data_IF_411781003041
#
_entry.id   IF_411781003041
#
_cell.length_a   1.000
_cell.length_b   1.000
_cell.length_c   1.000
_cell.angle_alpha   90.00
_cell.angle_beta   90.00
_cell.angle_gamma   90.00
#
_symmetry.space_group_name_H-M   'P 1'
#
loop_
_entity.id
_entity.type
_entity.pdbx_description
1 polymer ?
#
# COMPACT_ATOMS: atom_id res chain seq x y z
N UNK A 1 -6.50 -6.26 -26.26
CA UNK A 1 -7.03 -5.77 -24.96
C UNK A 1 -6.24 -5.32 -24.11
N UNK A 2 -5.25 -6.03 -23.30
CA UNK A 2 -4.13 -5.90 -22.28
C UNK A 2 -3.44 -4.87 -22.71
N UNK A 3 -2.73 -5.21 -23.63
CA UNK A 3 -1.98 -3.98 -23.85
C UNK A 3 -2.78 -2.56 -24.00
N UNK A 4 -3.59 -2.45 -24.20
CA UNK A 4 -4.27 -1.01 -25.09
C UNK A 4 -4.20 -0.43 -23.57
N UNK A 5 -5.17 -1.08 -22.96
CA UNK A 5 -5.71 -0.66 -21.17
C UNK A 5 -3.62 -0.18 -20.27
N UNK A 6 -3.08 -1.00 -20.98
CA UNK A 6 -1.73 -0.99 -19.77
C UNK A 6 -1.02 0.63 -20.73
N UNK A 7 -1.24 0.49 -21.56
CA UNK A 7 -0.92 1.83 -22.47
C UNK A 7 -1.73 2.79 -22.45
N UNK A 8 -2.68 3.26 -22.58
CA UNK A 8 -3.82 4.56 -21.52
C UNK A 8 -3.29 4.57 -19.77
N UNK A 9 -3.25 3.41 -19.43
CA UNK A 9 -3.25 4.02 -17.78
C UNK A 9 -1.86 3.40 -17.59
N UNK A 10 -0.87 3.99 -17.95
CA UNK A 10 0.68 3.53 -18.01
C UNK A 10 0.94 3.94 -16.47
N UNK A 11 0.70 5.71 -16.84
CA UNK A 11 1.22 6.33 -15.24
C UNK A 11 0.45 5.94 -13.97
N UNK A 12 -0.52 5.74 -14.07
CA UNK A 12 -1.80 5.00 -12.75
C UNK A 12 -1.43 4.00 -12.54
N UNK A 13 -1.24 2.84 -13.59
CA UNK A 13 -0.68 1.61 -13.26
C UNK A 13 1.10 1.60 -12.56
N UNK A 14 2.34 2.47 -13.46
CA UNK A 14 3.30 2.47 -12.88
C UNK A 14 3.74 2.95 -11.56
N UNK A 15 2.74 4.14 -11.73
CA UNK A 15 3.33 4.29 -9.86
C UNK A 15 2.28 3.85 -8.22
N UNK A 16 1.26 2.75 -9.17
CA UNK A 16 0.08 2.33 -7.97
C UNK A 16 1.23 1.48 -7.80
N UNK A 17 1.85 -0.23 -8.68
CA UNK A 17 2.48 -1.29 -8.49
C UNK A 17 3.76 -0.72 -7.90
N UNK A 18 4.58 0.60 -8.13
CA UNK A 18 5.66 0.69 -7.28
C UNK A 18 5.34 1.30 -5.85
N UNK A 19 4.24 2.04 -5.71
CA UNK A 19 3.52 2.16 -4.49
C UNK A 19 3.40 0.82 -3.58
N UNK A 20 2.73 0.18 -4.02
CA UNK A 20 2.62 -1.64 -3.63
C UNK A 20 3.61 -2.12 -3.22
N UNK A 21 4.35 -2.44 -3.94
CA UNK A 21 6.12 -3.07 -4.26
C UNK A 21 6.84 -2.59 -2.77
N UNK A 22 6.80 -1.06 -2.85
CA UNK A 22 7.40 -0.35 -1.64
C UNK A 22 6.91 -0.68 -0.48
N UNK A 23 5.47 -0.72 -0.50
CA UNK A 23 4.86 -1.01 1.22
C UNK A 23 5.31 -2.60 1.12
N UNK A 24 5.18 -3.30 0.39
CA UNK A 24 5.99 -4.68 0.73
C UNK A 24 7.23 -5.05 0.61
N UNK A 25 7.81 -4.28 0.29
CA UNK A 25 9.37 -3.74 1.28
C UNK A 25 9.31 -3.57 2.19
N UNK A 26 8.64 -2.71 3.03
CA UNK A 26 8.71 -2.40 4.12
C UNK A 26 7.80 -3.63 4.88
N UNK A 27 6.97 -4.42 4.42
CA UNK A 27 6.58 -5.87 5.32
C UNK A 27 7.80 -6.93 5.48
N UNK A 28 8.11 -7.15 4.09
CA UNK A 28 9.21 -7.99 4.24
C UNK A 28 10.53 -7.72 4.87
N UNK A 29 11.08 -6.42 4.64
CA UNK A 29 12.40 -5.82 5.42
C UNK A 29 12.03 -6.22 7.44
N UNK A 30 10.89 -5.05 7.67
CA UNK A 30 10.58 -5.99 9.02
C UNK A 30 10.48 -7.03 9.89
N UNK A 31 9.66 -7.70 8.65
CA UNK A 31 9.47 -9.11 9.11
C UNK A 31 10.78 -10.25 8.89
N UNK A 32 11.62 -9.75 8.22
CA UNK A 32 13.21 -10.77 8.09
C UNK A 32 14.04 -10.22 9.24
N UNK A 33 14.07 -8.75 9.51
CA UNK A 33 14.89 -8.06 10.51
C UNK A 33 14.40 -7.80 11.77
N UNK A 34 12.86 -7.80 12.13
CA UNK A 34 12.89 -7.21 13.35
C UNK A 34 12.94 -8.24 14.39
N UNK A 35 12.93 -9.45 14.16
CA UNK A 35 13.30 -9.91 15.00
C UNK A 35 14.77 -10.18 15.84
N UNK A 36 15.86 -9.90 14.59
CA UNK A 36 17.03 -10.10 14.32
C UNK A 36 17.59 -8.43 15.62
N UNK A 37 16.79 -7.28 15.28
CA UNK A 37 16.96 -6.12 15.84
C UNK A 37 16.28 -6.69 17.39
N UNK A 38 15.35 -7.41 17.80
CA UNK A 38 15.25 -7.52 19.22
C UNK A 38 15.93 -8.46 19.78
N UNK A 39 16.05 -9.27 19.18
CA UNK A 39 17.79 -10.24 19.56
C UNK A 39 19.14 -9.37 20.38
N UNK A 40 19.10 -9.04 18.81
CA UNK A 40 20.74 -7.80 18.90
C UNK A 40 20.77 -6.76 19.73
N UNK A 41 19.37 -5.96 20.06
CA UNK A 41 19.26 -4.14 20.29
C UNK A 41 19.31 -4.38 21.68
N UNK A 42 18.09 -5.06 22.02
CA UNK A 42 17.16 -6.04 23.41
C UNK A 42 17.43 -6.53 24.16
N UNK A 43 17.94 -8.03 23.49
CA UNK A 43 18.75 -8.82 24.35
C UNK A 43 16.93 -9.67 24.64
N UNK A 44 16.23 -9.88 23.80
CA UNK A 44 15.30 -10.44 23.91
C UNK A 44 15.60 -11.90 23.75
N UNK A 45 14.53 -12.73 24.51
CA UNK A 45 14.86 -14.39 24.00
C UNK A 45 13.81 -14.23 22.91
N UNK A 46 14.34 -15.77 22.07
CA UNK A 46 13.57 -16.02 20.62
C UNK A 46 11.86 -16.29 21.41
N UNK A 47 11.42 -16.46 22.59
CA UNK A 47 10.20 -16.58 23.24
C UNK A 47 9.62 -15.60 23.21
N UNK A 48 10.01 -14.81 23.71
CA UNK A 48 9.57 -12.83 23.71
C UNK A 48 9.46 -12.55 22.56
N UNK A 49 10.36 -13.15 21.43
CA UNK A 49 10.24 -12.24 20.38
C UNK A 49 9.07 -12.67 19.56
N UNK A 50 9.29 -14.36 19.13
CA UNK A 50 7.99 -14.65 18.51
C UNK A 50 6.45 -14.14 18.88
N UNK A 51 6.38 -14.05 20.39
CA UNK A 51 4.91 -13.81 20.94
C UNK A 51 4.69 -12.23 20.49
N UNK A 52 5.70 -12.01 20.96
CA UNK A 52 5.70 -10.16 20.26
C UNK A 52 4.96 -9.55 19.23
N UNK A 53 6.13 -9.78 18.27
CA UNK A 53 6.24 -9.86 16.96
C UNK A 53 5.19 -10.56 15.89
N UNK A 54 4.73 -11.79 16.58
CA UNK A 54 3.49 -12.41 15.80
C UNK A 54 2.15 -11.30 16.69
N UNK A 55 1.80 -11.43 17.89
CA UNK A 55 1.19 -10.36 17.68
C UNK A 55 0.97 -8.88 17.32
N UNK A 56 2.09 -8.58 17.43
CA UNK A 56 2.48 -7.10 16.31
C UNK A 56 1.64 -7.36 15.21
N UNK A 57 2.06 -8.23 14.34
CA UNK A 57 1.92 -8.49 12.91
C UNK A 57 0.53 -9.01 12.68
N UNK A 58 -0.33 -9.38 13.36
CA UNK A 58 -1.59 -9.88 13.51
C UNK A 58 -2.20 -8.65 13.60
N UNK A 59 -2.29 -8.72 15.06
CA UNK A 59 -3.20 -7.04 15.06
C UNK A 59 -2.92 -5.85 14.59
N UNK A 60 -1.55 -4.97 14.37
CA UNK A 60 -1.36 -4.14 13.03
C UNK A 60 -2.29 -4.82 11.84
N UNK A 61 -1.66 -6.16 11.32
CA UNK A 61 -1.71 -6.26 9.95
C UNK A 61 -3.68 -6.57 9.67
N UNK A 62 -4.40 -7.13 10.99
CA UNK A 62 -5.78 -6.99 10.38
C UNK A 62 -5.94 -5.44 10.88
N UNK A 63 -5.63 -4.25 11.58
CA UNK A 63 -6.26 -3.44 12.10
C UNK A 63 -5.73 -2.39 10.66
N UNK A 64 -4.20 -3.03 9.59
CA UNK A 64 -4.08 -2.00 8.55
C UNK A 64 -4.95 -2.19 7.53
N UNK A 65 -5.41 -3.88 7.11
CA UNK A 65 -6.32 -4.64 6.08
C UNK A 65 -7.35 -3.77 5.90
N UNK A 66 -8.41 -4.40 7.71
CA UNK A 66 -9.70 -3.93 7.58
C UNK A 66 -9.79 -2.39 8.29
N UNK A 67 -8.84 -1.71 8.69
CA UNK A 67 -9.27 -0.08 8.65
C UNK A 67 -8.77 0.41 7.75
N UNK A 68 -7.67 0.25 7.18
CA UNK A 68 -7.54 0.69 5.38
C UNK A 68 -8.40 0.51 4.77
N UNK A 69 -8.95 -0.50 4.50
CA UNK A 69 -10.02 -0.89 3.63
C UNK A 69 -11.32 0.01 4.20
N UNK A 70 -11.69 0.06 5.23
CA UNK A 70 -13.10 0.72 5.79
C UNK A 70 -13.01 2.44 5.69
N UNK A 71 -11.51 3.02 6.64
CA UNK A 71 -11.46 4.34 5.90
C UNK A 71 -11.22 4.81 4.38
N UNK A 72 -10.72 3.93 3.83
CA UNK A 72 -10.61 4.31 2.02
C UNK A 72 -12.04 4.16 1.85
N UNK A 73 -13.03 3.12 2.18
CA UNK A 73 -14.52 3.06 1.51
C UNK A 73 -15.00 4.40 1.88
N UNK A 74 -14.63 4.49 3.62
CA UNK A 74 -15.25 5.87 3.63
C UNK A 74 -15.27 7.14 3.04
N UNK A 75 -13.88 7.48 2.71
CA UNK A 75 -13.49 9.02 2.07
C UNK A 75 -13.69 8.71 0.76
N UNK A 76 -13.65 7.54 0.07
CA UNK A 76 -14.08 7.19 -0.97
C UNK A 76 -15.45 8.18 -1.44
N UNK A 77 -16.42 8.28 -0.54
CA UNK A 77 -17.86 9.02 -1.03
C UNK A 77 -17.42 10.19 -1.16
N UNK A 78 -16.19 11.00 -0.66
CA UNK A 78 -15.94 11.99 -1.24
C UNK A 78 -14.92 12.10 -2.97
N UNK A 79 -14.85 11.01 -3.40
CA UNK A 79 -13.94 10.47 -4.64
C UNK A 79 -13.89 9.45 -4.62
N UNK A 80 -13.32 8.71 -5.83
CA UNK A 80 -12.35 7.19 -5.70
C UNK A 80 -11.37 7.38 -5.71
N UNK A 81 -10.74 8.36 -5.86
CA UNK A 81 -9.41 8.37 -5.73
C UNK A 81 -8.85 9.07 -4.32
N UNK A 82 -9.69 8.75 -3.50
CA UNK A 82 -9.40 8.86 -2.37
C UNK A 82 -8.78 7.83 -1.45
N UNK A 83 -9.10 6.56 -2.12
CA UNK A 83 -8.54 5.18 -1.94
C UNK A 83 -7.07 5.26 -1.89
N UNK A 84 -6.42 6.44 -2.68
CA UNK A 84 -5.08 6.29 -2.78
C UNK A 84 -4.79 7.08 -2.35
N UNK A 85 -5.40 8.12 -1.75
CA UNK A 85 -5.02 9.32 -0.56
C UNK A 85 -4.44 8.61 0.56
N UNK A 86 -5.42 7.62 0.86
CA UNK A 86 -5.26 6.84 2.05
C UNK A 86 -3.86 6.20 1.99
N UNK A 87 -3.71 5.67 0.88
CA UNK A 87 -2.20 4.81 0.88
C UNK A 87 -1.26 5.75 0.95
N UNK A 88 -1.14 6.96 0.65
CA UNK A 88 -0.07 8.12 0.97
C UNK A 88 0.08 8.32 2.66
N UNK A 89 -1.22 8.59 3.12
CA UNK A 89 -0.82 8.52 4.42
C UNK A 89 -0.72 7.43 5.03
N UNK A 90 -1.23 6.16 4.58
CA UNK A 90 -0.24 5.27 5.40
C UNK A 90 1.11 5.17 4.62
N UNK A 91 1.77 5.75 3.77
CA UNK A 91 3.18 5.38 3.70
C UNK A 91 3.56 6.39 4.77
N UNK A 92 3.10 7.48 4.82
CA UNK A 92 4.44 8.58 5.60
C UNK A 92 3.45 8.40 7.09
N UNK A 93 2.74 7.60 7.88
CA UNK A 93 2.43 6.81 8.83
C UNK A 93 3.79 5.64 9.47
N UNK A 94 3.57 4.89 8.33
CA UNK A 94 5.02 4.07 8.12
C UNK A 94 6.35 4.41 8.62
N UNK A 95 6.37 5.78 7.69
CA UNK A 95 7.93 6.47 7.71
C UNK A 95 8.03 7.13 8.88
N UNK A 96 7.24 7.46 9.93
CA UNK A 96 7.34 7.57 11.03
C UNK A 96 7.30 6.65 11.97
N UNK A 97 6.42 5.75 11.82
CA UNK A 97 6.81 4.82 12.66
C UNK A 97 8.04 4.12 12.58
N UNK A 98 8.84 3.52 11.23
CA UNK A 98 9.45 2.67 10.95
C UNK A 98 10.60 3.47 10.63
N UNK A 99 11.13 4.71 10.97
CA UNK A 99 12.29 5.69 12.13
C UNK A 99 12.39 5.49 13.33
N UNK A 100 11.07 4.93 13.91
CA UNK A 100 11.18 5.09 15.36
C UNK A 100 12.02 4.05 16.27
N UNK A 101 10.75 2.98 15.33
CA UNK A 101 10.81 1.64 16.43
C UNK A 101 11.94 1.57 16.76
N UNK A 102 12.82 1.55 15.52
CA UNK A 102 14.41 0.64 15.50
C UNK A 102 15.27 1.23 16.46
N UNK A 103 14.95 3.07 16.32
CA UNK A 103 15.99 4.00 17.52
C UNK A 103 15.82 4.49 18.90
N UNK A 104 14.07 3.86 19.42
CA UNK A 104 13.77 3.89 20.87
C UNK A 104 14.71 2.79 21.43
N UNK A 105 14.91 2.92 22.80
CA UNK A 105 15.96 2.46 24.14
C UNK A 105 14.91 1.50 24.13
N UNK A 106 13.22 1.57 24.48
CA UNK A 106 12.38 0.60 25.48
C UNK A 106 11.49 -0.24 24.06
N UNK A 107 11.88 -1.46 24.57
CA UNK A 107 12.16 -2.66 23.55
C UNK A 107 10.27 -2.35 24.01
N UNK A 108 9.31 -2.51 24.61
CA UNK A 108 7.96 -2.77 24.64
C UNK A 108 7.33 -0.89 23.51
N UNK A 109 7.60 -0.37 23.98
CA UNK A 109 7.52 0.81 22.90
C UNK A 109 8.08 0.64 21.21
N UNK A 110 9.55 0.10 20.99
CA UNK A 110 9.87 -0.49 19.82
C UNK A 110 8.72 -1.49 19.26
N UNK A 111 8.44 -2.26 20.10
CA UNK A 111 7.27 -3.60 19.28
C UNK A 111 5.89 -3.10 19.02
N UNK A 112 5.48 -1.79 20.08
CA UNK A 112 4.28 -1.14 19.59
C UNK A 112 4.21 -0.29 18.39
N UNK A 113 5.47 0.61 18.08
CA UNK A 113 5.75 1.26 16.80
C UNK A 113 6.30 -0.06 15.79
N UNK A 114 6.46 -1.28 15.65
CA UNK A 114 6.68 -2.28 15.24
C UNK A 114 5.48 -2.79 14.52
N UNK A 115 4.37 -2.56 15.45
CA UNK A 115 2.82 -3.02 15.17
C UNK A 115 1.86 -1.99 14.54
N UNK A 116 2.78 -0.58 14.70
CA UNK A 116 2.12 0.16 13.83
C UNK A 116 2.80 0.74 12.36
N UNK A 117 4.01 0.14 12.05
CA UNK A 117 4.52 -0.28 10.85
C UNK A 117 3.48 -1.18 10.53
N UNK A 118 3.41 -2.06 10.78
CA UNK A 118 2.25 -3.71 9.92
C UNK A 118 1.02 -2.96 9.94
N UNK A 119 0.72 -2.06 10.74
CA UNK A 119 -1.07 -1.22 10.95
C UNK A 119 -0.22 -0.69 9.27
N UNK A 120 -0.02 0.61 9.15
CA UNK A 120 0.38 1.42 8.30
C UNK A 120 0.80 0.98 7.02
N UNK A 121 1.52 -0.09 6.78
CA UNK A 121 2.13 -0.58 5.29
C UNK A 121 1.58 -1.74 5.18
N UNK A 122 0.51 -2.09 5.89
CA UNK A 122 -0.48 -3.06 5.14
C UNK A 122 -2.18 -2.32 5.03
N UNK A 123 -2.26 -1.09 5.34
CA UNK A 123 -3.25 -0.56 4.88
C UNK A 123 -3.76 -0.23 3.11
N UNK A 124 -2.81 -0.14 2.49
CA UNK A 124 -2.51 -0.28 0.96
C UNK A 124 -2.58 -1.09 0.08
N UNK A 125 -2.66 -2.48 0.81
CA UNK A 125 -2.95 -3.79 0.48
C UNK A 125 -4.67 -3.90 -0.09
N UNK A 126 -5.24 -3.75 0.68
CA UNK A 126 -6.98 -3.31 0.62
C UNK A 126 -7.02 -2.21 -0.45
N UNK A 127 -6.79 -0.97 0.29
CA UNK A 127 -7.36 0.17 -0.61
C UNK A 127 -6.46 0.64 -2.08
N UNK A 128 -5.18 -0.05 -1.81
CA UNK A 128 -4.90 -0.04 -3.61
C UNK A 128 -5.88 -0.80 -4.43
N UNK A 129 -5.40 -2.17 -3.83
CA UNK A 129 -6.02 -3.13 -4.68
C UNK A 129 -7.66 -2.90 -4.75
N UNK A 130 -8.30 -2.61 -4.60
CA UNK A 130 -10.04 -2.16 -4.40
C UNK A 130 -9.54 -0.74 -5.71
N UNK A 131 -8.58 -0.13 -5.93
CA UNK A 131 -8.95 1.21 -6.58
C UNK A 131 -8.75 0.89 -7.63
N UNK A 132 -7.51 -0.28 -8.11
CA UNK A 132 -7.44 -0.87 -9.07
C UNK A 132 -8.55 -1.81 -9.87
N UNK A 133 -8.99 -2.35 -9.17
CA UNK A 133 -10.66 -3.32 -9.51
C UNK A 133 -11.44 -2.70 -9.65
N UNK A 134 -11.31 -1.18 -9.80
CA UNK A 134 -12.61 -0.37 -10.26
C UNK A 134 -12.36 0.06 -11.71
N UNK A 135 -10.93 0.27 -12.13
CA UNK A 135 -11.12 0.74 -13.22
C UNK A 135 -10.51 -0.37 -14.39
N UNK A 136 -10.31 -1.44 -13.54
CA UNK A 136 -10.21 -2.58 -14.32
C UNK A 136 -11.22 -3.45 -15.20
N UNK A 137 -10.98 -4.03 -16.84
CA UNK A 137 -12.21 -4.32 -17.27
C UNK A 137 -12.69 -5.80 -16.58
N UNK A 138 -13.66 -6.35 -16.73
CA UNK A 138 -13.62 -7.35 -16.23
C UNK A 138 -13.10 -9.20 -16.87
N UNK A 139 -12.70 -8.68 -18.28
CA UNK A 139 -12.14 -9.45 -19.14
C UNK A 139 -10.41 -9.53 -18.80
N UNK A 140 -9.97 -9.12 -18.46
CA UNK A 140 -8.60 -8.57 -17.88
C UNK A 140 -8.24 -8.27 -16.52
N UNK A 141 -9.07 -8.46 -15.54
CA UNK A 141 -9.05 -8.10 -13.78
C UNK A 141 -8.34 -8.94 -13.63
N UNK A 142 -8.25 -10.42 -13.66
CA UNK A 142 -7.46 -11.32 -13.31
C UNK A 142 -5.33 -10.77 -14.07
N UNK A 143 -5.00 -10.37 -14.83
CA UNK A 143 -4.20 -9.93 -15.65
C UNK A 143 -3.40 -8.62 -14.73
N UNK A 144 -4.28 -7.51 -14.85
CA UNK A 144 -4.07 -6.42 -14.16
C UNK A 144 -3.49 -6.75 -12.59
N UNK A 145 -4.23 -7.99 -11.83
CA UNK A 145 -4.15 -8.33 -10.17
C UNK A 145 -2.52 -8.94 -10.46
N UNK A 146 -2.37 -9.78 -11.25
CA UNK A 146 -0.98 -10.58 -11.78
C UNK A 146 -0.14 -9.72 -11.87
N UNK A 147 0.14 -8.29 -12.49
CA UNK A 147 0.61 -7.73 -12.57
C UNK A 147 1.33 -6.75 -11.05
N UNK A 148 0.24 -6.43 -10.20
CA UNK A 148 0.21 -6.07 -9.14
C UNK A 148 0.71 -7.08 -8.17
N UNK A 149 0.17 -7.94 -7.83
CA UNK A 149 0.96 -8.90 -7.09
C UNK A 149 2.12 -9.46 -7.46
N UNK A 150 2.62 -9.30 -8.82
CA UNK A 150 4.19 -9.85 -9.54
C UNK A 150 5.07 -8.27 -9.19
N UNK A 151 4.65 -6.90 -8.62
CA UNK A 151 5.25 -5.89 -8.33
C UNK A 151 5.29 -5.73 -6.60
N UNK A 152 4.65 -6.55 -6.10
CA UNK A 152 4.19 -6.66 -4.45
C UNK A 152 5.41 -7.43 -4.03
N UNK A 153 5.91 -8.86 -4.91
CA UNK A 153 6.88 -9.62 -4.64
C UNK A 153 8.31 -9.84 -5.27
N UNK A 154 8.15 -8.71 -6.24
CA UNK A 154 9.41 -8.22 -6.98
C UNK A 154 9.87 -7.15 -6.40
N UNK A 155 9.28 -5.81 -6.10
CA UNK A 155 9.74 -4.58 -5.21
C UNK A 155 10.26 -5.26 -3.54
N UNK A 156 9.39 -6.19 -3.19
CA UNK A 156 8.64 -6.78 -2.07
C UNK A 156 10.24 -7.80 -1.44
N UNK A 157 11.00 -8.41 -2.07
CA UNK A 157 11.54 -9.27 -2.07
C UNK A 157 12.98 -8.70 -1.62
N UNK A 158 13.04 -7.79 -2.22
CA UNK A 158 14.23 -6.69 -2.14
C UNK A 158 14.74 -6.11 -0.69
N UNK A 159 13.59 -5.84 0.51
CA UNK A 159 13.35 -5.40 1.25
C UNK A 159 14.77 -5.95 2.63
N UNK A 160 14.71 -7.48 2.77
CA UNK A 160 15.64 -8.08 3.55
C UNK A 160 16.96 -8.00 2.90
N UNK A 161 17.32 -8.24 1.42
CA UNK A 161 18.76 -7.98 0.93
C UNK A 161 18.95 -6.38 1.42
N UNK A 162 18.52 -5.02 0.96
CA UNK A 162 18.86 -3.86 1.40
C UNK A 162 19.15 -3.72 2.73
N UNK A 163 18.37 -4.34 3.76
CA UNK A 163 18.41 -3.85 4.99
C UNK A 163 20.03 -5.08 4.90
N UNK A 164 20.15 -6.22 5.09
CA UNK A 164 21.94 -7.08 5.41
C UNK A 164 22.93 -5.90 4.64
N UNK A 165 22.58 -5.82 3.47
CA UNK A 165 23.75 -5.31 2.50
C UNK A 165 24.12 -3.60 3.28
N UNK A 166 22.95 -2.82 4.01
CA UNK A 166 23.68 -2.04 4.41
C UNK A 166 23.40 -1.85 5.95
N UNK A 167 23.43 -2.86 6.52
CA UNK A 167 24.29 -2.99 8.52
C UNK A 167 25.53 -3.70 7.90
N UNK A 168 26.10 -4.71 7.04
CA UNK A 168 27.17 -5.65 7.02
C UNK A 168 28.21 -4.42 6.44
N UNK A 169 27.62 -3.51 5.23
CA UNK A 169 28.92 -2.77 4.70
C UNK A 169 28.68 -1.04 5.52
N UNK A 170 27.96 -0.76 5.90
CA UNK A 170 27.74 0.85 6.75
C UNK A 170 27.53 0.69 8.00
N UNK A 171 27.49 -0.49 8.40
CA UNK A 171 26.75 -0.41 10.48
C UNK A 171 27.42 -1.85 10.63
N UNK A 172 29.02 -2.25 10.41
CA UNK A 172 29.14 -3.57 10.99
C UNK A 172 29.63 -3.97 12.54
N UNK A 173 28.78 -3.18 13.09
CA UNK A 173 28.85 -3.44 14.82
C UNK A 173 27.58 -4.63 14.84
N UNK A 174 27.74 -5.21 16.00
CA UNK A 174 26.33 -5.48 16.50
C UNK A 174 24.75 -5.13 16.88
N UNK A 175 24.71 -4.05 16.77
CA UNK A 175 23.45 -3.12 17.08
C UNK A 175 23.30 -2.11 15.38
N UNK A 176 24.12 -2.56 14.58
CA UNK A 176 23.97 -1.96 13.74
C UNK A 176 22.90 -1.67 12.40
N UNK A 177 22.22 -2.81 12.56
CA UNK A 177 21.17 -3.79 12.00
C UNK A 177 19.94 -2.53 12.81
N UNK A 178 20.52 -1.64 13.48
CA UNK A 178 18.80 -0.73 13.41
C UNK A 178 18.95 0.58 13.10
N UNK A 179 20.23 0.80 12.44
CA UNK A 179 20.43 1.90 11.27
C UNK A 179 20.19 1.38 10.03
N UNK A 180 20.50 0.28 9.36
CA UNK A 180 20.20 -0.25 8.51
C UNK A 180 18.37 0.01 8.23
N UNK A 181 17.69 -0.63 9.29
CA UNK A 181 16.21 -0.31 8.98
C UNK A 181 15.60 1.32 9.18
N UNK A 182 16.42 1.55 10.10
CA UNK A 182 16.25 3.24 10.37
C UNK A 182 16.12 4.23 9.11
N UNK A 183 16.76 3.25 8.36
CA UNK A 183 17.04 3.94 6.83
C UNK A 183 16.05 3.58 5.80
N UNK A 184 15.84 2.46 5.72
CA UNK A 184 15.52 1.86 4.50
C UNK A 184 14.03 1.32 4.72
N UNK A 185 13.61 1.18 5.83
CA UNK A 185 12.11 1.22 6.41
C UNK A 185 11.16 2.46 5.86
N UNK A 186 11.81 3.51 6.27
CA UNK A 186 11.17 4.92 6.38
C UNK A 186 11.56 5.64 4.72
N UNK A 187 12.59 4.84 4.11
CA UNK A 187 13.02 5.58 2.66
C UNK A 187 11.90 4.58 1.49
N UNK A 188 11.43 3.47 1.64
CA UNK A 188 10.75 2.92 1.60
C UNK A 188 9.40 3.23 1.52
N UNK A 189 8.96 3.37 2.97
CA UNK A 189 7.77 3.98 2.97
C UNK A 189 7.37 5.50 2.40
N UNK A 190 8.42 6.26 2.47
CA UNK A 190 8.37 7.49 1.73
C UNK A 190 7.98 7.33 0.49
N UNK A 191 8.81 6.64 -0.23
CA UNK A 191 9.08 6.01 -2.15
C UNK A 191 7.96 5.57 -2.26
N UNK A 192 6.86 4.74 -1.17
CA UNK A 192 4.96 4.20 -1.74
C UNK A 192 4.69 5.65 -1.42
N UNK A 193 4.74 6.22 -0.41
CA UNK A 193 3.94 7.96 -0.37
C UNK A 193 4.01 8.47 -1.68
N UNK A 194 5.19 9.05 -1.94
CA UNK A 194 5.21 9.71 -3.66
C UNK A 194 4.37 9.02 -4.23
N UNK A 195 4.74 7.38 -4.37
CA UNK A 195 4.40 6.79 -5.77
C UNK A 195 2.79 6.81 -5.85
N UNK A 196 2.17 6.68 -4.65
CA UNK A 196 0.75 7.14 -4.51
C UNK A 196 0.42 8.28 -4.75
N UNK A 197 1.12 8.70 -3.94
CA UNK A 197 0.62 10.58 -4.47
C UNK A 197 0.71 10.96 -6.14
N UNK A 198 1.67 10.48 -6.81
CA UNK A 198 2.09 10.70 -8.21
C UNK A 198 0.57 10.00 -8.89
N UNK A 199 0.45 8.76 -8.49
CA UNK A 199 -0.57 8.24 -9.30
C UNK A 199 -2.25 8.72 -8.94
N UNK A 200 -2.40 9.19 -7.50
CA UNK A 200 -3.64 10.06 -7.81
C UNK A 200 -4.27 11.24 -8.85
N UNK A 201 -3.20 11.76 -9.47
CA UNK A 201 -3.79 13.17 -10.70
C UNK A 201 -4.11 11.80 -12.01
N UNK A 202 -3.41 10.91 -12.35
CA UNK A 202 -3.29 9.81 -13.38
C UNK A 202 -5.13 8.98 -13.00
N UNK A 203 -5.25 8.31 -11.91
CA UNK A 203 -6.47 7.72 -11.40
C UNK A 203 -7.47 8.85 -11.83
N UNK A 204 -7.64 10.01 -11.24
CA UNK A 204 -8.28 11.33 -11.70
C UNK A 204 -9.11 11.48 -12.81
N UNK A 205 -8.32 11.35 -13.75
CA UNK A 205 -7.90 10.94 -15.11
C UNK A 205 -8.78 10.01 -15.95
N UNK A 206 -9.24 9.19 -14.95
CA UNK A 206 -9.75 7.61 -15.78
C UNK A 206 -11.27 8.01 -15.93
N UNK A 207 -11.62 7.63 -17.29
CA UNK A 207 -13.33 8.06 -17.56
C UNK A 207 -14.28 7.51 -17.15
N UNK A 208 -13.70 5.98 -16.04
CA UNK A 208 -14.63 5.52 -14.94
C UNK A 208 -14.77 6.07 -14.15
N UNK A 209 -13.38 7.16 -13.36
CA UNK A 209 -13.66 7.90 -11.91
C UNK A 209 -14.25 9.32 -12.46
N UNK A 210 -13.96 9.60 -13.78
CA UNK A 210 -14.66 10.60 -13.70
C UNK A 210 -16.41 11.04 -14.31
N UNK A 211 -16.70 9.80 -14.36
CA UNK A 211 -18.43 9.53 -14.89
C UNK A 211 -18.64 8.83 -12.99
N UNK A 212 -18.20 8.51 -12.30
CA UNK A 212 -18.60 8.56 -10.62
C UNK A 212 -18.70 10.00 -9.82
N UNK A 213 -17.43 10.65 -10.49
CA UNK A 213 -17.42 12.24 -9.78
C UNK A 213 -18.57 13.10 -10.62
N UNK A 214 -19.16 12.68 -11.40
CA UNK A 214 -19.60 13.69 -12.02
C UNK A 214 -21.16 13.51 -12.33
N UNK A 215 -21.76 12.68 -11.62
CA UNK A 215 -23.21 11.88 -11.39
C UNK A 215 -23.90 13.13 -12.39
N UNK A 216 -24.19 12.47 -13.47
CA UNK A 216 -25.69 12.87 -14.35
C UNK A 216 -25.31 13.85 -15.63
N UNK A 217 -25.00 13.59 -16.53
CA UNK A 217 -25.30 14.22 -18.10
C UNK A 217 -25.52 12.95 -18.61
N UNK A 218 -26.16 11.50 -18.94
CA UNK A 218 -26.79 11.39 -20.11
C UNK A 218 -27.76 12.15 -20.27
N UNK A 219 -27.79 12.73 -21.41
CA UNK A 219 -29.03 13.28 -22.55
C UNK A 219 -30.32 12.36 -22.43
N UNK A 220 -30.98 13.08 -21.87
CA UNK A 220 -32.68 12.11 -22.14
C UNK A 220 -32.82 11.64 -23.09
N UNK A 221 -34.01 10.64 -23.28
CA UNK A 221 -34.36 10.15 -24.53
C UNK A 221 -34.95 11.05 -25.20
N UNK A 222 -34.22 10.89 -26.42
CA UNK A 222 -34.91 11.32 -27.84
C UNK A 222 -36.22 11.02 -28.44
N UNK A 223 -36.97 11.91 -27.62
CA UNK A 223 -39.09 11.73 -28.18
C UNK A 223 -39.07 12.54 -29.41
N UNK A 224 -38.59 11.50 -30.35
CA UNK A 224 -38.89 11.48 -31.81
C UNK A 224 -39.35 10.10 -31.88
N UNK A 225 -40.95 9.97 -32.12
CA UNK A 225 -41.38 8.65 -32.95
C UNK A 225 -43.25 8.27 -32.08
N UNK A 226 -43.84 9.34 -32.01
CA UNK A 226 -45.37 8.66 -32.00
C UNK A 226 -45.58 7.22 -32.40
N UNK A 227 -46.23 6.74 -31.67
CA UNK A 227 -47.07 5.75 -32.28
C UNK A 227 -48.32 6.11 -32.50
N UNK A 228 -49.12 6.91 -33.63
CA UNK A 228 -50.26 7.05 -33.85
C UNK A 228 -50.60 5.34 -34.82
N UNK A 229 -50.98 4.47 -33.64
CA UNK A 229 -52.32 3.70 -34.09
C UNK A 229 -53.62 4.08 -34.31
N UNK A 230 -54.59 3.50 -35.01
CA UNK A 230 -55.83 4.18 -35.77
C UNK A 230 -56.90 3.45 -34.60
N UNK A 231 -57.90 4.31 -34.71
CA UNK A 231 -59.28 4.04 -34.82
C UNK A 231 -60.21 4.08 -33.95
N UNK A 232 -61.35 4.93 -33.79
CA UNK A 232 -62.92 4.51 -33.22
C UNK A 232 -63.33 5.29 -34.06
#
# INVERSE_FOLDING_TARGET
MIAAFIKEHRLFLSFHHAGVGFCSMVTTGTAAWGAVLFARVHGWSPSQIGLAEGLALIAGGILGMLGGGALSDYLSRRGPHMRLVVCVFAGLGAAIAGVSFPLVDDPNLAIVLLGAVFMFAGMPFGAANAALQLIAPDAIRGAVSALFFFSLSMIGGLGPALIAILSDRWFPTPDGIRFAIAIVIPAASLLAAICYALSVGPYRRTSVVQQLNGGVKVTGPSNDGAPAVADA
#
